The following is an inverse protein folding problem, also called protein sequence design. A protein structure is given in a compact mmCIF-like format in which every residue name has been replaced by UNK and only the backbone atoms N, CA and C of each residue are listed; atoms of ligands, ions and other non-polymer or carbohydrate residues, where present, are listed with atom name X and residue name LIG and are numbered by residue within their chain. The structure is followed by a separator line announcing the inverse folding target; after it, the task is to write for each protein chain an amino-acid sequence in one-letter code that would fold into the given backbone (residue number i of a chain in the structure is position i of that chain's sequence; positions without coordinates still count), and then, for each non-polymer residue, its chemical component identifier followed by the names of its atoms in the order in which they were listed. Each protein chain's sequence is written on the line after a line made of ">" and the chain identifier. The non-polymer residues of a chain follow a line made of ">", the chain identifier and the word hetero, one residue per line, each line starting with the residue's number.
data_IF_961069104160
#
_entry.id   IF_961069104160
#
_cell.length_a   1.000
_cell.length_b   1.000
_cell.length_c   1.000
_cell.angle_alpha   90.00
_cell.angle_beta   90.00
_cell.angle_gamma   90.00
#
_symmetry.space_group_name_H-M   'P 1'
#
loop_
_entity.id
_entity.type
_entity.pdbx_description
1 polymer ?
#
# COMPACT_ATOMS: atom_id res chain seq x y z
N UNK A 1 -9.29 -51.23 -11.86
CA UNK A 1 -10.01 -50.08 -12.91
C UNK A 1 -9.82 -48.79 -11.91
N UNK A 2 -10.56 -48.76 -10.66
CA UNK A 2 -10.84 -47.41 -10.19
C UNK A 2 -9.43 -46.98 -9.63
N UNK A 3 -8.64 -47.70 -8.70
CA UNK A 3 -7.57 -47.41 -8.02
C UNK A 3 -6.37 -47.02 -9.48
N UNK A 4 -5.91 -47.33 -10.09
CA UNK A 4 -5.26 -46.61 -11.46
C UNK A 4 -5.64 -45.41 -11.76
N UNK A 5 -7.19 -45.66 -12.19
CA UNK A 5 -7.25 -43.54 -12.41
C UNK A 5 -7.47 -42.96 -10.75
N UNK A 6 -7.26 -43.12 -9.59
CA UNK A 6 -7.13 -42.26 -8.91
C UNK A 6 -5.68 -42.06 -8.73
N UNK A 7 -4.49 -43.04 -8.86
CA UNK A 7 -3.31 -42.99 -8.93
C UNK A 7 -2.84 -42.15 -10.23
N UNK A 8 -3.14 -42.39 -10.87
CA UNK A 8 -3.01 -41.33 -12.48
C UNK A 8 -3.57 -39.70 -12.05
N UNK A 9 -4.84 -39.73 -11.54
CA UNK A 9 -4.93 -38.62 -10.71
C UNK A 9 -4.06 -37.76 -10.15
N UNK A 10 -3.80 -38.44 -9.11
CA UNK A 10 -2.49 -37.89 -7.83
C UNK A 10 -1.66 -37.98 -8.27
N UNK A 11 -0.97 -38.31 -9.69
CA UNK A 11 0.06 -38.09 -9.97
C UNK A 11 0.11 -36.98 -11.46
N UNK A 12 -1.01 -36.46 -11.62
CA UNK A 12 -1.38 -35.18 -12.62
C UNK A 12 -1.43 -34.18 -11.70
N UNK A 13 -1.74 -34.46 -10.37
CA UNK A 13 -2.02 -33.02 -9.24
C UNK A 13 -0.62 -32.95 -8.61
N UNK A 14 0.17 -33.93 -8.33
CA UNK A 14 1.90 -33.84 -7.41
C UNK A 14 2.65 -33.13 -8.81
N UNK A 15 2.75 -33.63 -10.28
CA UNK A 15 3.22 -32.75 -10.84
C UNK A 15 2.65 -30.98 -11.40
N UNK A 16 1.61 -30.81 -11.18
CA UNK A 16 1.07 -29.47 -11.30
C UNK A 16 1.94 -28.69 -9.91
N UNK A 17 1.59 -29.54 -8.80
CA UNK A 17 1.71 -28.73 -7.44
C UNK A 17 3.46 -28.69 -8.01
N UNK A 18 4.40 -29.30 -8.17
CA UNK A 18 5.52 -29.58 -8.24
C UNK A 18 6.55 -28.28 -9.29
N UNK A 19 5.24 -28.34 -10.21
CA UNK A 19 5.51 -27.06 -11.48
C UNK A 19 5.02 -25.79 -10.75
N UNK A 20 4.33 -25.64 -10.33
CA UNK A 20 3.42 -24.06 -8.85
C UNK A 20 5.03 -24.25 -7.97
N UNK A 21 5.47 -24.99 -7.48
CA UNK A 21 6.62 -24.68 -6.59
C UNK A 21 7.89 -24.45 -7.59
N UNK A 22 7.94 -25.05 -8.66
CA UNK A 22 9.10 -24.52 -9.20
C UNK A 22 8.85 -23.26 -9.75
N UNK A 23 7.84 -22.99 -9.94
CA UNK A 23 7.59 -21.36 -10.89
C UNK A 23 8.13 -20.24 -9.40
N UNK A 24 7.13 -20.32 -8.84
CA UNK A 24 7.83 -19.88 -7.14
C UNK A 24 8.98 -19.56 -7.25
N UNK A 25 9.28 -20.87 -7.07
CA UNK A 25 11.27 -20.72 -6.91
C UNK A 25 12.27 -20.30 -7.79
N UNK A 26 11.64 -20.02 -9.10
CA UNK A 26 12.30 -19.54 -10.13
C UNK A 26 11.58 -17.61 -10.00
N UNK A 27 10.90 -17.23 -9.49
CA UNK A 27 9.92 -16.04 -9.19
C UNK A 27 9.11 -15.38 -10.22
N UNK A 28 8.83 -16.75 -11.16
CA UNK A 28 7.93 -16.47 -12.62
C UNK A 28 6.37 -16.26 -11.64
N UNK A 29 5.95 -16.68 -10.76
CA UNK A 29 5.07 -16.52 -10.01
C UNK A 29 5.04 -16.17 -8.94
N UNK A 30 4.59 -15.31 -8.47
CA UNK A 30 4.66 -15.05 -6.78
C UNK A 30 3.45 -16.00 -6.26
N UNK A 31 3.95 -16.32 -5.23
CA UNK A 31 2.96 -17.62 -4.06
C UNK A 31 1.63 -16.33 -3.98
N UNK A 32 0.25 -16.96 -4.41
CA UNK A 32 -0.49 -16.60 -3.78
C UNK A 32 -1.04 -16.04 -2.00
N UNK A 33 -0.11 -16.64 -1.42
CA UNK A 33 0.39 -16.74 0.13
C UNK A 33 0.78 -15.53 0.10
N UNK A 34 1.64 -14.78 -0.90
CA UNK A 34 3.12 -14.37 -0.23
C UNK A 34 2.34 -12.89 0.11
N UNK A 35 2.98 -12.44 1.69
CA UNK A 35 2.42 -10.78 1.34
C UNK A 35 2.83 -9.88 0.35
N UNK A 36 1.74 -8.69 0.46
CA UNK A 36 2.01 -7.82 -0.41
C UNK A 36 3.07 -6.80 -0.55
N UNK A 37 3.64 -6.04 -0.79
CA UNK A 37 4.93 -5.37 -0.62
C UNK A 37 5.32 -4.11 -1.36
N UNK A 38 5.80 -2.99 -0.98
CA UNK A 38 5.77 -2.20 -1.47
C UNK A 38 7.56 -1.36 -1.21
N UNK A 39 7.94 -0.21 -1.22
CA UNK A 39 8.96 0.88 -1.16
C UNK A 39 8.08 2.31 -0.84
N UNK A 40 8.91 2.53 0.24
CA UNK A 40 8.62 3.64 0.49
C UNK A 40 9.75 5.00 0.80
N UNK A 41 9.81 6.00 0.14
CA UNK A 41 10.50 6.80 0.12
C UNK A 41 10.62 7.94 0.69
N UNK A 42 11.23 9.07 1.61
CA UNK A 42 10.87 9.89 2.43
C UNK A 42 12.15 11.17 2.07
N UNK A 43 11.42 12.52 1.79
CA UNK A 43 12.21 13.77 1.73
C UNK A 43 11.80 14.93 2.04
N UNK A 44 12.99 15.32 2.07
CA UNK A 44 12.94 16.82 2.99
C UNK A 44 11.39 17.75 2.93
N UNK A 45 11.38 17.86 3.84
CA UNK A 45 9.57 18.48 3.76
C UNK A 45 9.97 20.46 3.70
N UNK A 46 9.10 20.88 2.84
CA UNK A 46 9.03 22.52 2.98
C UNK A 46 9.55 22.89 1.17
N UNK A 47 9.27 22.18 0.31
CA UNK A 47 9.41 22.96 -1.10
C UNK A 47 10.86 22.93 -1.76
N UNK A 48 11.14 23.37 -2.82
CA UNK A 48 12.52 23.26 -3.79
C UNK A 48 13.57 23.93 -2.95
N UNK A 49 13.51 24.22 -2.06
CA UNK A 49 14.59 25.02 -1.14
C UNK A 49 15.27 24.31 -0.46
N UNK A 50 14.65 23.07 -0.07
CA UNK A 50 15.19 22.16 1.12
C UNK A 50 16.10 21.22 0.36
N UNK A 51 14.82 20.68 -0.59
CA UNK A 51 15.50 19.02 -0.98
C UNK A 51 16.77 19.31 -1.26
N UNK A 52 17.45 18.20 -1.05
CA UNK A 52 18.74 17.22 -2.17
C UNK A 52 19.00 17.29 -3.33
N UNK A 53 18.79 17.66 -4.45
CA UNK A 53 18.93 17.30 -5.54
C UNK A 53 20.06 17.19 -5.95
N UNK A 54 20.30 16.17 -6.96
CA UNK A 54 21.18 15.53 -7.31
C UNK A 54 21.70 16.03 -8.37
N UNK A 55 22.94 16.31 -9.33
CA UNK A 55 23.42 17.19 -10.58
C UNK A 55 22.13 17.10 -11.49
N UNK A 56 21.35 16.26 -11.86
CA UNK A 56 19.82 16.25 -12.65
C UNK A 56 18.65 16.84 -12.26
N UNK A 57 18.66 17.57 -10.87
CA UNK A 57 17.39 17.98 -10.55
C UNK A 57 16.67 17.08 -9.90
N UNK A 58 16.88 15.63 -9.91
CA UNK A 58 16.24 14.72 -9.20
C UNK A 58 16.32 14.70 -7.79
N UNK A 59 15.60 14.95 -6.69
CA UNK A 59 15.13 14.95 -5.19
C UNK A 59 16.20 13.58 -5.05
N UNK A 60 16.80 13.55 -3.87
CA UNK A 60 17.37 12.57 -3.06
C UNK A 60 16.57 11.84 -2.12
N UNK A 61 15.95 10.45 -1.74
CA UNK A 61 15.53 10.51 -0.56
C UNK A 61 16.04 10.59 0.34
N UNK A 62 15.94 11.49 2.03
CA UNK A 62 16.03 11.22 3.20
C UNK A 62 16.88 9.29 3.78
N UNK A 63 15.34 8.77 3.47
CA UNK A 63 15.20 7.42 3.65
C UNK A 63 14.46 6.70 2.25
N UNK A 64 14.71 5.41 2.59
CA UNK A 64 14.13 4.17 1.74
C UNK A 64 14.19 2.60 2.42
N UNK A 65 13.15 2.30 2.04
CA UNK A 65 12.33 1.04 3.51
C UNK A 65 11.40 0.48 3.00
N UNK A 66 11.99 -0.65 2.33
CA UNK A 66 11.67 -1.77 1.91
C UNK A 66 10.08 -2.64 2.77
N UNK A 67 8.56 -2.61 2.28
CA UNK A 67 7.99 -2.65 3.45
C UNK A 67 7.26 -3.86 2.88
N UNK A 68 6.56 -4.54 4.12
CA UNK A 68 5.44 -5.68 3.85
C UNK A 68 4.30 -4.85 4.06
N UNK A 69 2.84 -5.17 3.06
CA UNK A 69 1.86 -4.17 3.45
C UNK A 69 0.91 -5.20 4.08
N UNK A 70 0.44 -4.27 5.22
CA UNK A 70 -0.76 -5.04 5.87
C UNK A 70 -2.20 -4.12 5.75
N UNK A 71 -2.57 -4.56 4.86
CA UNK A 71 -4.10 -3.71 4.07
C UNK A 71 -5.39 -4.23 5.22
N UNK A 72 -5.49 -5.72 5.41
CA UNK A 72 -6.43 -6.22 5.66
C UNK A 72 -6.56 -6.08 7.46
N UNK A 73 -7.94 -6.14 7.99
CA UNK A 73 -7.87 -5.95 9.47
C UNK A 73 -7.21 -7.08 10.39
N UNK A 74 -7.32 -8.27 9.78
CA UNK A 74 -6.30 -9.59 10.25
C UNK A 74 -4.57 -8.74 10.31
N UNK A 75 -4.34 -8.84 8.98
CA UNK A 75 -3.02 -8.16 9.19
C UNK A 75 -2.48 -7.10 9.70
N UNK A 76 -3.43 -6.06 9.65
CA UNK A 76 -2.97 -5.25 10.78
C UNK A 76 -3.46 -4.74 12.15
N UNK A 77 -3.82 -6.31 12.95
CA UNK A 77 -3.82 -6.59 13.86
C UNK A 77 -3.02 -7.71 14.57
N UNK A 78 -2.60 -8.71 13.59
CA UNK A 78 -1.25 -8.85 14.03
C UNK A 78 -0.06 -8.46 13.97
N UNK A 79 0.06 -7.14 12.21
CA UNK A 79 1.48 -6.08 12.32
C UNK A 79 2.64 -7.28 12.67
N UNK A 80 3.96 -6.37 13.42
CA UNK A 80 4.72 -7.22 13.34
C UNK A 80 5.09 -8.17 14.89
N UNK A 81 3.84 -8.53 15.75
CA UNK A 81 3.81 -9.04 16.87
C UNK A 81 4.10 -10.76 16.79
N UNK A 82 4.22 -11.19 15.58
CA UNK A 82 4.78 -12.56 14.71
C UNK A 82 6.29 -12.42 14.76
N UNK A 83 6.72 -11.92 13.99
CA UNK A 83 7.95 -11.05 13.88
C UNK A 83 9.25 -11.18 15.29
N UNK A 84 10.86 -12.03 15.46
CA UNK A 84 11.23 -12.04 16.33
C UNK A 84 11.93 -10.62 16.21
N UNK A 85 11.96 -9.63 14.77
CA UNK A 85 12.74 -8.50 14.61
C UNK A 85 12.76 -8.32 13.33
N UNK A 86 13.43 -6.80 12.79
CA UNK A 86 13.39 -6.00 12.29
C UNK A 86 14.36 -5.81 11.66
N UNK A 87 15.43 -5.44 10.14
CA UNK A 87 16.11 -5.50 9.49
C UNK A 87 16.04 -4.08 9.19
N UNK A 88 17.57 -3.24 9.33
CA UNK A 88 17.21 -1.90 8.75
C UNK A 88 17.26 -2.23 7.40
N UNK A 89 16.49 -0.67 6.88
CA UNK A 89 15.67 -0.68 5.56
C UNK A 89 14.75 -1.28 4.77
N UNK A 90 14.47 -1.72 6.38
CA UNK A 90 12.97 -3.10 5.94
C UNK A 90 11.84 -2.00 6.86
N UNK A 91 10.82 -2.44 6.51
CA UNK A 91 9.45 -1.63 7.71
C UNK A 91 8.29 -2.85 7.30
N UNK A 92 7.16 -2.28 7.85
CA UNK A 92 5.94 -2.60 7.71
C UNK A 92 5.06 -1.44 7.26
N UNK A 93 3.87 -1.04 6.50
CA UNK A 93 3.25 -0.41 5.97
C UNK A 93 2.13 -0.80 6.33
N UNK A 94 1.07 0.16 7.11
CA UNK A 94 -0.34 -0.45 7.49
C UNK A 94 -1.32 0.82 6.71
N UNK A 95 -2.30 0.01 6.14
CA UNK A 95 -3.50 0.95 4.82
C UNK A 95 -4.34 0.93 5.65
N UNK A 96 -4.91 1.92 5.52
CA UNK A 96 -6.50 2.20 5.88
C UNK A 96 -6.86 2.93 4.82
N UNK A 97 -8.28 2.91 5.21
CA UNK A 97 -9.30 3.29 3.57
C UNK A 97 -10.07 4.90 4.34
N UNK A 98 -9.46 5.31 5.69
CA UNK A 98 -9.69 6.63 5.37
C UNK A 98 -8.19 6.95 6.67
N UNK A 99 -8.71 8.66 6.68
CA UNK A 99 -7.60 9.16 7.04
C UNK A 99 -8.19 9.58 8.33
N UNK A 100 -7.53 9.39 9.36
CA UNK A 100 -8.11 9.53 10.54
C UNK A 100 -7.40 9.51 11.67
N UNK A 101 -7.08 9.19 13.33
CA UNK A 101 -6.67 9.18 14.31
C UNK A 101 -6.46 7.73 14.41
N UNK A 102 -5.38 6.98 14.52
CA UNK A 102 -4.82 5.66 14.57
C UNK A 102 -4.22 5.73 15.56
N UNK A 103 -4.48 4.48 16.67
CA UNK A 103 -4.20 4.10 17.70
C UNK A 103 -3.39 3.00 17.42
N UNK A 104 -1.81 2.67 18.00
CA UNK A 104 -1.27 1.44 17.37
C UNK A 104 -0.57 1.07 19.00
N UNK A 105 -0.39 -0.02 19.37
CA UNK A 105 0.16 -0.88 20.66
C UNK A 105 1.07 -1.60 20.33
N UNK A 106 2.07 -2.19 20.99
CA UNK A 106 3.34 -2.73 21.09
C UNK A 106 2.53 -4.27 21.50
N UNK A 107 1.86 -4.58 21.37
CA UNK A 107 1.16 -6.14 22.15
C UNK A 107 1.64 -7.21 21.61
N UNK A 108 2.42 -7.67 22.69
CA UNK A 108 3.08 -9.09 22.45
C UNK A 108 4.25 -8.96 21.71
N UNK A 109 4.99 -7.52 20.84
CA UNK A 109 5.55 -7.23 20.77
C UNK A 109 7.01 -7.67 21.70
N UNK A 110 8.63 -8.07 20.73
CA UNK A 110 9.49 -8.51 21.21
C UNK A 110 10.43 -7.24 21.38
N UNK A 111 10.52 -6.68 20.18
CA UNK A 111 11.27 -5.14 19.77
C UNK A 111 11.06 -4.22 20.01
N UNK A 112 11.65 -2.68 20.21
CA UNK A 112 11.26 -1.64 19.50
C UNK A 112 10.97 -1.68 18.30
N UNK A 113 10.46 -0.32 18.26
CA UNK A 113 10.25 0.37 16.74
C UNK A 113 9.86 1.94 16.75
N UNK A 114 10.23 2.21 15.48
CA UNK A 114 9.40 3.66 15.41
C UNK A 114 8.49 3.62 14.73
N UNK A 115 7.04 4.36 14.72
CA UNK A 115 6.16 4.11 14.39
C UNK A 115 5.80 5.99 13.85
N UNK A 116 5.39 5.81 12.47
CA UNK A 116 5.74 7.05 11.88
C UNK A 116 4.13 6.58 11.23
N UNK A 117 3.42 8.29 11.29
CA UNK A 117 2.08 8.23 11.21
C UNK A 117 2.14 9.54 9.69
N UNK A 118 1.63 8.52 8.25
CA UNK A 118 1.22 9.37 7.28
C UNK A 118 0.02 9.70 7.26
N UNK A 119 -0.20 10.91 6.56
CA UNK A 119 -1.75 11.64 6.31
C UNK A 119 -1.93 11.24 4.64
N UNK A 120 -3.40 11.90 4.42
CA UNK A 120 -3.75 11.40 2.53
C UNK A 120 -2.87 12.28 2.03
N UNK A 121 -2.46 13.30 2.32
CA UNK A 121 -1.67 14.22 1.23
C UNK A 121 0.10 13.48 1.35
N UNK A 122 0.35 12.37 1.87
CA UNK A 122 1.50 11.94 2.28
C UNK A 122 2.71 12.34 2.95
N UNK A 123 1.93 13.49 3.85
CA UNK A 123 3.04 14.53 4.87
C UNK A 123 3.38 12.91 6.09
N UNK A 124 4.47 13.47 6.66
CA UNK A 124 4.56 12.73 8.27
C UNK A 124 3.53 13.43 9.24
N UNK A 125 3.01 13.39 9.92
CA UNK A 125 2.04 14.09 10.75
C UNK A 125 2.82 13.50 12.25
N UNK A 126 3.33 12.46 12.69
CA UNK A 126 3.76 12.33 13.81
C UNK A 126 4.62 10.63 13.86
N UNK A 127 5.77 11.00 14.69
CA UNK A 127 6.85 10.26 14.37
C UNK A 127 6.95 9.47 16.60
N UNK A 128 6.73 8.55 16.91
CA UNK A 128 6.60 7.93 18.02
C UNK A 128 7.75 6.92 18.02
N UNK A 129 8.33 7.29 19.29
CA UNK A 129 9.53 6.07 19.10
C UNK A 129 9.20 4.77 20.51
N UNK A 130 8.35 3.67 20.10
CA UNK A 130 8.14 2.64 20.74
C UNK A 130 8.65 1.87 21.26
N UNK A 131 8.90 1.38 22.71
CA UNK A 131 9.60 0.43 23.51
C UNK A 131 8.75 -0.97 23.32
N UNK A 132 9.62 -1.67 23.48
CA UNK A 132 8.47 -3.22 23.35
C UNK A 132 8.81 -3.53 24.93
N UNK A 133 7.31 -4.00 25.17
CA UNK A 133 7.04 -4.55 26.66
C UNK A 133 8.04 -5.48 27.30
N UNK A 134 7.83 -4.59 28.53
CA UNK A 134 8.42 -5.34 29.78
C UNK A 134 8.06 -6.50 29.99
N UNK A 135 9.07 -7.29 31.14
CA UNK A 135 8.94 -9.12 31.19
C UNK A 135 7.54 -9.34 32.04
N UNK A 136 6.70 -8.16 32.68
CA UNK A 136 5.54 -8.31 33.17
C UNK A 136 4.34 -7.28 32.67
N UNK A 137 4.78 -7.24 31.34
CA UNK A 137 3.84 -6.34 30.59
C UNK A 137 3.30 -7.04 29.10
N UNK A 138 2.08 -7.16 29.16
CA UNK A 138 1.37 -7.90 27.46
C UNK A 138 1.74 -6.21 26.51
N UNK A 139 1.86 -5.04 26.64
CA UNK A 139 1.93 -4.20 25.84
C UNK A 139 0.58 -3.54 25.30
N UNK A 140 -0.53 -3.98 25.94
CA UNK A 140 -1.78 -3.74 25.66
C UNK A 140 -1.79 -1.88 25.91
N UNK A 141 -1.19 -1.60 26.98
CA UNK A 141 -0.95 -0.41 28.00
C UNK A 141 -0.41 0.63 27.03
N UNK A 142 0.79 0.10 26.06
CA UNK A 142 1.83 1.12 25.43
C UNK A 142 0.99 1.52 23.80
N UNK A 143 0.30 2.86 24.04
CA UNK A 143 -0.55 3.03 23.28
C UNK A 143 0.58 4.05 22.64
N UNK A 144 0.14 4.25 21.39
CA UNK A 144 0.92 5.31 20.18
C UNK A 144 -0.29 5.92 18.81
N UNK A 145 -0.35 7.23 19.29
CA UNK A 145 -1.93 7.86 18.45
C UNK A 145 -1.27 8.76 17.78
N UNK A 146 -1.77 8.68 16.05
CA UNK A 146 -1.12 9.93 15.55
C UNK A 146 -2.16 9.92 14.56
N UNK A 147 -2.21 11.13 13.64
CA UNK A 147 -3.58 11.49 12.61
C UNK A 147 -2.99 10.25 11.70
N UNK A 148 -3.06 9.66 10.59
CA UNK A 148 -2.38 9.07 9.46
C UNK A 148 -3.59 8.31 8.74
N UNK A 149 -3.36 8.05 7.52
CA UNK A 149 -4.27 7.24 6.33
C UNK A 149 -3.10 6.31 6.42
N UNK A 150 -2.01 6.25 6.05
CA UNK A 150 -0.72 5.01 6.28
C UNK A 150 -0.10 5.53 8.03
N UNK A 151 0.24 4.21 8.31
CA UNK A 151 1.66 4.07 9.43
C UNK A 151 2.41 3.48 8.63
N UNK A 152 3.66 3.34 8.82
CA UNK A 152 4.50 2.85 8.67
C UNK A 152 5.64 2.37 9.97
N UNK A 153 6.01 1.31 10.46
CA UNK A 153 6.59 0.73 11.74
C UNK A 153 8.18 0.31 10.94
N UNK A 154 8.98 1.02 11.86
CA UNK A 154 10.64 0.85 11.07
C UNK A 154 11.41 0.08 12.36
N UNK A 155 12.83 -0.13 12.22
CA UNK A 155 13.55 -0.58 13.06
C UNK A 155 13.79 0.87 14.09
N UNK A 156 13.78 1.03 15.75
CA UNK A 156 13.90 1.55 16.69
C UNK A 156 15.28 2.56 16.58
N UNK A 157 14.65 4.03 16.34
CA UNK A 157 15.91 4.78 15.61
C UNK A 157 16.23 5.35 14.43
N UNK A 158 15.53 4.39 13.70
CA UNK A 158 15.64 4.33 12.20
C UNK A 158 15.47 6.02 11.78
N UNK A 159 14.14 6.61 12.24
CA UNK A 159 14.12 7.93 12.01
C UNK A 159 15.07 8.82 12.42
N UNK A 160 15.25 8.72 13.49
CA UNK A 160 16.76 9.61 13.90
C UNK A 160 17.92 9.85 13.14
N UNK A 161 18.32 7.94 12.87
CA UNK A 161 19.77 7.99 11.82
C UNK A 161 19.09 8.35 10.48
N UNK A 162 18.42 8.32 10.06
CA UNK A 162 18.04 8.55 8.22
C UNK A 162 17.76 10.11 8.02
N UNK A 163 17.25 11.22 9.59
CA UNK A 163 16.89 12.72 9.89
C UNK A 163 15.59 12.55 9.69
N UNK A 164 14.69 11.11 9.56
CA UNK A 164 13.02 11.95 9.12
C UNK A 164 12.69 12.74 9.86
N UNK A 165 11.62 13.06 9.52
CA UNK A 165 11.00 14.31 10.57
C UNK A 165 9.35 14.80 10.38
N UNK A 166 8.50 14.97 11.49
CA UNK A 166 7.60 15.78 11.23
C UNK A 166 7.26 16.60 10.03
N UNK A 167 6.92 16.41 8.93
CA UNK A 167 6.56 17.71 7.88
C UNK A 167 7.26 17.32 6.66
N UNK A 168 8.12 15.72 6.61
CA UNK A 168 8.34 14.97 5.24
C UNK A 168 7.73 14.27 4.38
N UNK A 169 7.75 14.55 3.08
CA UNK A 169 7.17 14.13 2.37
C UNK A 169 7.28 12.74 2.13
N UNK A 170 6.08 11.60 1.76
CA UNK A 170 6.51 10.33 1.50
C UNK A 170 6.24 10.05 0.07
N UNK A 171 6.60 8.97 -0.67
CA UNK A 171 6.37 8.27 -2.03
C UNK A 171 6.13 6.94 -1.60
N UNK A 172 4.76 6.21 -1.83
CA UNK A 172 4.65 4.82 -1.78
C UNK A 172 4.24 4.14 -2.83
N UNK A 173 5.26 3.35 -3.13
CA UNK A 173 4.91 2.31 -4.85
C UNK A 173 4.90 1.02 -3.87
N UNK A 174 3.88 0.54 -4.66
CA UNK A 174 3.30 -0.52 -4.02
C UNK A 174 3.40 -1.78 -5.08
N UNK A 175 4.14 -3.00 -5.49
CA UNK A 175 4.15 -3.66 -6.14
C UNK A 175 3.34 -4.50 -6.17
N UNK A 176 2.10 -4.26 -6.16
CA UNK A 176 0.80 -5.68 -6.09
C UNK A 176 -0.19 -5.05 -6.80
N UNK A 177 -0.50 -3.81 -6.59
CA UNK A 177 -1.70 -3.23 -6.96
C UNK A 177 -1.38 -2.98 -9.08
N UNK A 178 -2.00 -4.24 -9.14
CA UNK A 178 -2.32 -4.63 -10.79
C UNK A 178 -3.37 -3.26 -10.90
N UNK A 179 -2.59 -1.99 -11.79
CA UNK A 179 -2.97 -0.82 -11.98
C UNK A 179 -2.44 0.28 -11.65
N UNK A 180 -1.89 0.83 -12.30
CA UNK A 180 -0.21 1.68 -12.45
C UNK A 180 -1.32 3.02 -11.54
N UNK A 181 -0.54 3.41 -10.67
CA UNK A 181 -0.70 4.95 -9.75
C UNK A 181 0.69 5.04 -9.47
N UNK A 182 1.29 5.58 -10.27
CA UNK A 182 2.35 6.22 -10.73
C UNK A 182 2.14 7.66 -11.90
N UNK A 183 1.80 8.20 -11.39
CA UNK A 183 2.14 9.57 -11.92
C UNK A 183 1.67 9.92 -13.60
N UNK A 184 0.79 10.23 -13.38
CA UNK A 184 0.57 11.27 -14.97
C UNK A 184 -0.90 10.71 -16.57
N UNK A 185 -1.19 10.33 -16.21
CA UNK A 185 -2.27 10.33 -17.44
C UNK A 185 -4.17 10.85 -17.04
N UNK A 186 -3.67 12.30 -16.59
CA UNK A 186 -5.28 12.88 -17.23
C UNK A 186 -5.67 12.59 -18.39
N UNK A 187 -6.78 12.65 -19.19
CA UNK A 187 -7.22 12.30 -20.20
C UNK A 187 -7.40 10.81 -20.64
N UNK A 188 -8.24 10.08 -20.88
CA UNK A 188 -9.02 8.87 -21.58
C UNK A 188 -10.16 8.56 -21.21
N UNK A 189 -10.54 8.78 -20.09
CA UNK A 189 -11.87 7.97 -19.65
C UNK A 189 -13.03 9.21 -19.95
N UNK A 190 -12.93 10.12 -20.97
CA UNK A 190 -14.24 10.89 -21.55
C UNK A 190 -14.40 10.97 -22.99
N UNK A 191 -14.25 9.58 -23.66
CA UNK A 191 -14.30 9.66 -24.81
C UNK A 191 -15.04 8.22 -25.45
N UNK A 192 -15.64 7.31 -24.54
CA UNK A 192 -16.22 5.86 -24.60
C UNK A 192 -17.56 6.05 -24.20
N UNK A 193 -18.25 7.31 -24.04
CA UNK A 193 -19.28 7.32 -23.73
C UNK A 193 -20.38 8.18 -24.47
N UNK A 194 -20.62 7.95 -25.76
CA UNK A 194 -20.92 8.78 -27.02
C UNK A 194 -20.98 8.12 -28.03
N UNK A 195 -21.64 7.29 -28.18
CA UNK A 195 -21.93 6.01 -29.62
C UNK A 195 -21.98 4.80 -28.86
N UNK A 196 -23.42 4.16 -28.86
CA UNK A 196 -24.12 4.00 -29.44
C UNK A 196 -25.64 3.61 -28.72
N UNK A 197 -26.50 4.16 -28.47
CA UNK A 197 -28.28 3.76 -28.88
C UNK A 197 -28.97 4.47 -28.91
N UNK A 198 -29.20 4.93 -29.98
CA UNK A 198 -30.74 5.62 -30.30
C UNK A 198 -31.43 4.24 -30.90
N UNK A 199 -32.82 3.67 -30.16
CA UNK A 199 -33.57 3.56 -31.63
C UNK A 199 -34.20 3.84 -31.78
N UNK A 200 -34.36 4.19 -33.66
CA UNK A 200 -35.00 4.48 -34.09
C UNK A 200 -36.93 4.36 -33.93
N UNK A 201 -37.92 5.47 -33.60
CA UNK A 201 -39.05 5.27 -33.98
C UNK A 201 -39.53 5.81 -34.94
N UNK A 202 -40.68 6.03 -35.70
CA UNK A 202 -40.90 6.73 -37.52
C UNK A 202 -41.84 7.53 -36.90
N UNK A 203 -41.89 8.23 -37.93
CA UNK A 203 -41.97 9.39 -38.51
C UNK A 203 -43.81 9.74 -38.43
N UNK A 204 -44.40 10.38 -38.01
CA UNK A 204 -45.77 10.99 -38.31
C UNK A 204 -45.48 12.36 -39.04
N UNK A 205 -46.10 12.82 -39.92
CA UNK A 205 -46.24 13.98 -40.61
C UNK A 205 -47.38 15.00 -40.51
N UNK A 206 -47.32 15.93 -40.37
CA UNK A 206 -48.60 17.51 -40.48
C UNK A 206 -48.72 17.77 -39.50
N UNK A 207 -49.12 19.47 -39.13
CA UNK A 207 -48.94 20.62 -40.37
C UNK A 207 -48.70 21.74 -39.52
N UNK A 208 -48.56 22.91 -40.32
CA UNK A 208 -47.96 24.57 -40.39
C UNK A 208 -49.42 25.49 -39.06
N UNK A 209 -48.90 26.21 -38.58
CA UNK A 209 -49.17 27.51 -38.37
C UNK A 209 -48.33 28.01 -37.01
N UNK A 210 -47.82 28.98 -37.35
CA UNK A 210 -47.43 30.29 -38.03
C UNK A 210 -48.50 31.40 -36.80
N UNK A 211 -47.09 32.48 -36.45
CA UNK A 211 -46.99 33.64 -36.18
C UNK A 211 -46.32 34.28 -35.20
N UNK A 212 -45.31 35.49 -35.29
CA UNK A 212 -44.59 36.42 -34.91
C UNK A 212 -45.32 37.31 -33.92
N UNK A 213 -45.26 37.66 -32.85
CA UNK A 213 -44.94 38.94 -32.66
C UNK A 213 -44.22 38.44 -30.81
N UNK A 214 -43.81 39.94 -29.94
CA UNK A 214 -43.14 40.92 -30.57
C UNK A 214 -42.32 41.08 -29.14
#
# INVERSE_FOLDING_TARGET
>A
MAVEYVLRGLLVIAGLSLVGLLLVQVGLVSAPWAPDRGEIRVFDGGGDEKATADGDGNRTPKAVVDVAVADSGVERYTGLSDHDSLESGNGMLFVHDEEREQTYVMRGMDFDIDIVFIDADREITTIHHARAPGPDEDGEELRYTGRGKWVLEVPRGYANETGIEVGDEVDIDLENRGGIIGSGSETLTQAVTRAEHEPIVPVAVAAEHGSVHR
#
